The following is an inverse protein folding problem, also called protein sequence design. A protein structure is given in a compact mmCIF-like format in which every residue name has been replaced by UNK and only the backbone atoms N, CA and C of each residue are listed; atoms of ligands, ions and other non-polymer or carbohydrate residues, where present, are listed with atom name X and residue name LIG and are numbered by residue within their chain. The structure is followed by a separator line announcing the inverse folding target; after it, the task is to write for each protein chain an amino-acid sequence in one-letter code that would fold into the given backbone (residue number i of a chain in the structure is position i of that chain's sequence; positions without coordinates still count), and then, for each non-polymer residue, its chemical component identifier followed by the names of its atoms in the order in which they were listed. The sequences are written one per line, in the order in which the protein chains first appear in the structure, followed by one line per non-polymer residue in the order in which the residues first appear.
data_IF_668206239548
#
_entry.id   IF_668206239548
#
_cell.length_a   1.000
_cell.length_b   1.000
_cell.length_c   1.000
_cell.angle_alpha   90.00
_cell.angle_beta   90.00
_cell.angle_gamma   90.00
#
_symmetry.space_group_name_H-M   'P 1'
#
loop_
_entity.id
_entity.type
_entity.pdbx_description
1 polymer ?
#
# COMPACT_ATOMS: atom_id res chain seq x y z
N UNK A 1 81.74 -38.96 -13.79
CA UNK A 1 81.40 -38.46 -15.05
C UNK A 1 82.88 -38.26 -15.70
N UNK A 2 84.15 -38.43 -14.86
CA UNK A 2 85.51 -37.61 -15.85
C UNK A 2 85.89 -38.97 -16.55
N UNK A 3 85.79 -40.40 -16.20
CA UNK A 3 85.59 -41.32 -17.22
C UNK A 3 85.28 -41.68 -18.47
N UNK A 4 84.17 -41.21 -18.48
CA UNK A 4 83.36 -41.13 -20.08
C UNK A 4 83.89 -40.18 -20.57
N UNK A 5 84.28 -38.59 -20.02
CA UNK A 5 84.89 -38.28 -21.29
C UNK A 5 86.45 -38.39 -21.42
N UNK A 6 87.26 -39.25 -20.40
CA UNK A 6 88.39 -39.71 -20.62
C UNK A 6 88.38 -41.04 -22.11
N UNK A 7 87.35 -41.62 -22.07
CA UNK A 7 86.85 -42.16 -23.01
C UNK A 7 86.65 -41.84 -24.42
N UNK A 8 85.81 -40.97 -24.57
CA UNK A 8 85.43 -40.27 -25.84
C UNK A 8 87.07 -39.64 -26.13
N UNK A 9 87.46 -38.98 -25.11
CA UNK A 9 89.15 -38.26 -26.05
C UNK A 9 89.94 -39.25 -26.50
N UNK A 10 89.85 -40.75 -26.03
CA UNK A 10 91.01 -41.76 -26.35
C UNK A 10 90.36 -42.05 -27.86
N UNK A 11 88.79 -42.00 -28.07
CA UNK A 11 88.45 -42.19 -29.29
C UNK A 11 88.22 -41.29 -30.30
N UNK A 12 88.23 -40.50 -30.11
CA UNK A 12 88.99 -38.99 -31.01
C UNK A 12 90.08 -39.10 -31.77
N UNK A 13 91.20 -39.21 -30.62
CA UNK A 13 92.26 -39.52 -30.90
C UNK A 13 92.94 -40.43 -31.82
N UNK A 14 91.68 -41.57 -31.68
CA UNK A 14 92.17 -42.93 -32.84
C UNK A 14 91.59 -42.37 -34.25
N UNK A 15 90.54 -42.09 -33.98
CA UNK A 15 89.78 -41.42 -35.92
C UNK A 15 90.16 -40.46 -36.31
N UNK A 16 91.24 -39.52 -35.84
CA UNK A 16 91.89 -38.46 -36.41
C UNK A 16 93.48 -39.21 -36.84
N UNK A 17 93.31 -39.62 -37.76
CA UNK A 17 94.43 -40.29 -38.84
C UNK A 17 96.01 -39.44 -38.92
N UNK A 18 96.40 -38.67 -37.90
CA UNK A 18 97.31 -38.20 -37.93
C UNK A 18 98.50 -38.31 -37.39
N UNK A 19 98.26 -39.59 -36.58
CA UNK A 19 99.38 -40.51 -36.05
C UNK A 19 99.89 -42.03 -36.00
N UNK A 20 99.48 -42.38 -37.25
CA UNK A 20 100.05 -43.65 -37.94
C UNK A 20 101.38 -43.73 -38.94
N UNK A 21 101.94 -43.84 -38.19
CA UNK A 21 103.48 -44.23 -39.36
C UNK A 21 103.73 -45.80 -39.19
N UNK A 22 102.73 -46.02 -40.85
CA UNK A 22 102.89 -47.20 -41.40
C UNK A 22 104.09 -47.19 -42.23
N UNK A 23 105.51 -47.55 -42.06
CA UNK A 23 106.84 -47.61 -43.19
C UNK A 23 106.24 -48.82 -44.41
N UNK A 24 105.88 -48.51 -45.35
CA UNK A 24 105.94 -48.99 -46.92
C UNK A 24 106.33 -48.42 -48.27
N UNK A 25 107.32 -48.67 -48.14
CA UNK A 25 107.55 -48.05 -49.41
C UNK A 25 107.54 -48.99 -50.85
N UNK A 26 106.63 -48.24 -51.51
CA UNK A 26 106.64 -48.76 -53.09
C UNK A 26 106.48 -47.51 -54.26
N UNK A 27 107.37 -47.49 -54.54
CA UNK A 27 107.30 -45.98 -55.76
C UNK A 27 106.51 -46.54 -57.04
N UNK A 28 105.67 -45.91 -57.58
CA UNK A 28 105.17 -45.44 -59.20
C UNK A 28 104.99 -44.54 -59.16
N UNK A 29 105.43 -43.73 -59.71
CA UNK A 29 104.62 -42.62 -61.01
C UNK A 29 104.64 -41.43 -59.96
N UNK A 30 104.42 -40.49 -58.86
CA UNK A 30 104.20 -39.57 -58.30
C UNK A 30 104.42 -38.24 -58.80
N UNK A 31 102.96 -37.89 -59.67
CA UNK A 31 103.03 -36.64 -59.44
C UNK A 31 102.83 -36.13 -57.88
N UNK A 32 103.94 -35.83 -57.90
CA UNK A 32 104.58 -34.81 -56.07
C UNK A 32 103.29 -34.02 -56.17
N UNK A 33 102.17 -33.67 -55.82
CA UNK A 33 101.11 -32.55 -55.99
C UNK A 33 102.08 -31.36 -55.05
N UNK A 34 102.61 -30.84 -55.63
CA UNK A 34 103.47 -29.87 -55.35
C UNK A 34 102.28 -28.58 -54.49
N UNK A 35 101.34 -28.25 -54.94
CA UNK A 35 99.89 -27.87 -54.42
C UNK A 35 98.92 -28.16 -53.63
N UNK A 36 99.38 -29.71 -53.00
CA UNK A 36 98.73 -30.15 -52.07
C UNK A 36 98.62 -29.49 -51.03
N UNK A 37 100.09 -28.48 -50.29
CA UNK A 37 99.80 -27.75 -49.33
C UNK A 37 99.18 -26.52 -49.41
N UNK A 38 99.36 -26.20 -50.47
CA UNK A 38 98.56 -24.75 -51.65
C UNK A 38 97.20 -25.18 -51.07
N UNK A 39 95.93 -26.18 -51.45
CA UNK A 39 95.07 -26.89 -51.47
C UNK A 39 94.82 -26.49 -50.31
N UNK A 40 95.32 -27.38 -48.94
CA UNK A 40 95.10 -27.30 -47.77
C UNK A 40 94.81 -26.06 -46.94
N UNK A 41 95.81 -25.10 -47.54
CA UNK A 41 96.02 -24.15 -47.04
C UNK A 41 94.64 -22.52 -47.69
N UNK A 42 94.52 -23.20 -48.79
CA UNK A 42 93.43 -22.74 -49.23
C UNK A 42 91.60 -23.00 -48.59
N UNK A 43 91.59 -24.28 -48.74
CA UNK A 43 90.43 -24.67 -47.55
C UNK A 43 90.17 -24.38 -46.33
N UNK A 44 91.29 -24.10 -45.70
CA UNK A 44 91.70 -23.50 -44.46
C UNK A 44 91.18 -21.92 -44.23
N UNK A 45 92.15 -21.17 -45.18
CA UNK A 45 91.59 -20.12 -45.49
C UNK A 45 90.03 -19.66 -45.76
N UNK A 46 89.44 -20.16 -46.62
CA UNK A 46 87.96 -20.15 -47.29
C UNK A 46 86.67 -20.72 -45.89
N UNK A 47 87.46 -21.92 -45.31
CA UNK A 47 86.82 -22.07 -43.79
C UNK A 47 86.53 -20.90 -42.95
N UNK A 48 88.04 -20.26 -43.01
CA UNK A 48 88.36 -18.74 -41.81
C UNK A 48 87.52 -17.74 -42.50
N UNK A 49 87.24 -17.52 -43.64
CA UNK A 49 86.63 -16.77 -44.26
C UNK A 49 85.22 -16.90 -44.05
N UNK A 50 84.72 -17.74 -44.18
CA UNK A 50 83.01 -18.15 -44.35
C UNK A 50 82.38 -18.14 -42.19
N UNK A 51 83.56 -18.49 -41.47
CA UNK A 51 83.07 -18.38 -40.38
C UNK A 51 83.12 -17.04 -40.12
N UNK A 52 83.92 -16.45 -40.38
CA UNK A 52 83.80 -14.82 -40.20
C UNK A 52 82.77 -14.19 -40.61
N UNK A 53 82.33 -14.50 -41.92
CA UNK A 53 81.00 -14.08 -42.49
C UNK A 53 80.11 -14.48 -41.72
N UNK A 54 79.78 -15.55 -41.36
CA UNK A 54 79.00 -16.19 -40.47
C UNK A 54 78.79 -15.07 -39.18
N UNK A 55 79.87 -15.43 -38.75
CA UNK A 55 79.48 -14.50 -37.65
C UNK A 55 79.82 -13.37 -37.04
N UNK A 56 79.83 -12.37 -38.19
CA UNK A 56 79.73 -10.79 -38.55
C UNK A 56 78.05 -10.82 -38.93
N UNK A 57 77.32 -11.60 -39.81
CA UNK A 57 75.94 -12.06 -39.79
C UNK A 57 75.36 -12.23 -38.74
N UNK A 58 75.60 -13.11 -37.53
CA UNK A 58 75.25 -13.30 -36.45
C UNK A 58 75.20 -12.51 -35.74
N UNK A 59 76.48 -11.13 -35.65
CA UNK A 59 76.36 -10.05 -34.88
C UNK A 59 75.73 -9.39 -35.16
N UNK A 60 75.43 -9.10 -36.59
CA UNK A 60 74.46 -8.57 -36.75
C UNK A 60 72.82 -8.36 -36.75
N UNK A 61 72.41 -9.94 -36.50
CA UNK A 61 71.65 -10.40 -36.17
C UNK A 61 71.25 -9.93 -34.91
N UNK A 62 72.07 -10.35 -34.06
CA UNK A 62 72.01 -10.25 -32.72
C UNK A 62 71.64 -8.16 -32.08
N UNK A 63 72.13 -7.70 -32.97
CA UNK A 63 71.95 -6.68 -32.58
C UNK A 63 70.65 -5.98 -33.09
N UNK A 64 69.80 -6.31 -33.92
CA UNK A 64 69.23 -6.27 -34.51
C UNK A 64 67.70 -6.67 -33.76
N UNK A 65 68.10 -7.90 -32.91
CA UNK A 65 67.20 -8.38 -32.15
C UNK A 65 67.34 -7.24 -30.80
N UNK A 66 68.37 -6.97 -30.31
CA UNK A 66 69.13 -5.94 -28.91
C UNK A 66 68.22 -4.50 -29.38
N UNK A 67 68.17 -4.20 -30.41
CA UNK A 67 67.02 -2.78 -30.77
C UNK A 67 65.54 -3.38 -30.45
N UNK A 68 65.16 -3.73 -31.33
CA UNK A 68 63.78 -4.91 -30.83
C UNK A 68 63.48 -4.64 -29.65
N UNK A 69 64.03 -5.49 -28.77
CA UNK A 69 64.04 -6.06 -27.25
C UNK A 69 63.90 -4.66 -26.53
N UNK A 70 64.58 -3.11 -27.03
CA UNK A 70 64.97 -2.15 -26.17
C UNK A 70 63.52 -1.56 -26.98
N UNK A 71 63.49 -1.78 -28.16
CA UNK A 71 61.70 -0.77 -28.14
C UNK A 71 60.43 -1.16 -28.04
N UNK A 72 60.66 -2.66 -27.67
CA UNK A 72 59.54 -3.23 -27.22
C UNK A 72 59.83 -2.66 -24.86
N UNK A 73 61.22 -3.18 -24.42
CA UNK A 73 60.81 -2.70 -23.19
C UNK A 73 60.96 -1.11 -23.09
N UNK A 74 60.89 -0.10 -23.74
CA UNK A 74 60.11 1.16 -24.05
C UNK A 74 59.29 1.40 -24.00
N UNK A 75 58.19 1.14 -24.84
CA UNK A 75 57.04 0.49 -24.75
C UNK A 75 56.38 -0.01 -23.53
N UNK A 76 56.92 -1.05 -23.19
CA UNK A 76 56.28 -1.99 -21.91
C UNK A 76 56.41 -0.38 -20.71
N UNK A 77 57.47 -0.30 -20.51
CA UNK A 77 57.56 1.19 -19.44
C UNK A 77 56.67 1.96 -19.99
N UNK A 78 56.21 2.61 -21.00
CA UNK A 78 55.56 3.80 -20.75
C UNK A 78 54.15 3.45 -20.88
N UNK A 79 53.48 2.49 -20.97
CA UNK A 79 52.49 1.41 -20.20
C UNK A 79 52.50 1.18 -19.49
N UNK A 80 53.36 0.42 -18.88
CA UNK A 80 53.37 0.76 -17.06
C UNK A 80 52.96 2.27 -16.32
N UNK A 81 53.69 3.37 -16.95
CA UNK A 81 53.89 4.49 -16.43
C UNK A 81 52.26 4.75 -16.66
N UNK A 82 51.62 5.03 -17.92
CA UNK A 82 50.47 5.38 -18.53
C UNK A 82 49.59 4.73 -17.57
N UNK A 83 49.48 3.28 -16.93
CA UNK A 83 48.65 2.61 -16.21
C UNK A 83 49.02 3.50 -14.90
N UNK A 84 49.66 3.54 -14.37
CA UNK A 84 50.04 3.79 -13.31
C UNK A 84 49.25 5.23 -12.94
N UNK A 85 49.56 6.14 -13.71
CA UNK A 85 49.01 7.54 -13.72
C UNK A 85 47.29 8.09 -13.86
N UNK A 86 46.70 6.67 -14.86
CA UNK A 86 45.48 6.32 -15.06
C UNK A 86 45.16 5.87 -13.18
N UNK A 87 45.60 4.63 -12.65
CA UNK A 87 45.19 3.90 -11.40
C UNK A 87 45.60 5.14 -10.39
N UNK A 88 46.48 6.25 -10.26
CA UNK A 88 46.50 7.28 -9.52
C UNK A 88 45.39 8.43 -9.30
N UNK A 89 44.98 8.59 -10.86
CA UNK A 89 43.90 9.46 -10.84
C UNK A 89 42.44 8.70 -10.36
N UNK A 90 42.19 7.40 -11.01
CA UNK A 90 41.46 6.92 -10.30
C UNK A 90 41.08 6.56 -8.49
N UNK A 91 42.18 6.30 -8.51
CA UNK A 91 42.00 6.15 -6.79
C UNK A 91 41.72 8.02 -6.01
N UNK A 92 42.50 8.94 -6.62
CA UNK A 92 42.81 10.56 -5.95
C UNK A 92 41.58 10.79 -6.62
N UNK A 93 40.98 11.01 -7.45
CA UNK A 93 39.60 11.50 -8.11
C UNK A 93 38.30 11.24 -7.50
N UNK A 94 38.45 10.56 -6.48
CA UNK A 94 37.06 9.97 -5.22
C UNK A 94 35.79 10.34 -6.30
N UNK A 95 35.76 9.67 -7.86
CA UNK A 95 34.83 9.41 -8.48
C UNK A 95 34.08 8.15 -8.06
N UNK A 96 34.96 7.48 -7.14
CA UNK A 96 34.25 6.21 -6.83
C UNK A 96 33.42 6.31 -5.57
N UNK A 97 33.98 7.31 -4.57
CA UNK A 97 33.36 7.67 -3.62
C UNK A 97 32.32 8.32 -3.94
N UNK A 98 31.88 9.30 -4.92
CA UNK A 98 30.87 9.89 -5.30
C UNK A 98 29.66 9.27 -6.27
N UNK A 99 30.05 8.44 -6.62
CA UNK A 99 29.01 7.43 -6.99
C UNK A 99 28.68 6.54 -6.12
N UNK A 100 29.19 6.09 -4.90
CA UNK A 100 28.70 4.95 -4.07
C UNK A 100 27.71 6.29 -3.38
N UNK A 101 28.24 7.83 -3.23
CA UNK A 101 27.09 8.85 -2.26
C UNK A 101 26.01 9.13 -3.50
N UNK A 102 26.07 8.93 -4.75
CA UNK A 102 24.84 9.46 -5.64
C UNK A 102 24.34 7.87 -5.46
N UNK A 103 24.71 6.56 -5.42
CA UNK A 103 23.74 5.40 -5.27
C UNK A 103 23.01 5.84 -3.88
N UNK A 104 23.55 6.08 -2.88
CA UNK A 104 23.06 5.85 -1.32
C UNK A 104 21.98 7.19 -1.15
N UNK A 105 21.80 8.66 -1.91
CA UNK A 105 21.32 9.43 -2.31
C UNK A 105 20.04 8.47 -3.01
N UNK A 106 20.05 7.78 -4.02
CA UNK A 106 19.02 7.38 -5.13
C UNK A 106 18.52 6.37 -4.30
N UNK A 107 19.05 5.62 -3.63
CA UNK A 107 18.34 4.32 -2.13
C UNK A 107 17.69 5.18 -1.40
N UNK A 108 17.98 6.46 -1.14
CA UNK A 108 17.44 7.20 0.13
C UNK A 108 16.44 7.83 -0.38
N UNK A 109 16.06 8.57 -1.83
CA UNK A 109 14.99 8.90 -2.86
C UNK A 109 14.18 7.39 -2.26
N UNK A 110 14.71 6.58 -2.76
CA UNK A 110 13.92 5.12 -3.44
C UNK A 110 13.00 4.90 -2.06
N UNK A 111 13.42 4.89 -0.65
CA UNK A 111 12.74 4.68 0.76
C UNK A 111 12.23 5.79 0.61
N UNK A 112 12.17 7.46 0.77
CA UNK A 112 11.35 8.47 0.94
C UNK A 112 10.28 8.10 0.03
N UNK A 113 10.23 8.04 -1.28
CA UNK A 113 9.18 7.90 -1.93
C UNK A 113 7.95 6.22 -1.44
N UNK A 114 8.75 5.64 -1.18
CA UNK A 114 7.51 4.37 -0.31
C UNK A 114 7.37 4.72 0.22
N UNK A 115 8.04 5.62 1.70
CA UNK A 115 7.15 6.14 2.83
C UNK A 115 6.03 7.58 2.81
N UNK A 116 6.29 8.53 1.27
CA UNK A 116 5.11 9.05 0.79
C UNK A 116 4.29 8.50 0.30
N UNK A 117 4.28 7.16 -0.07
CA UNK A 117 3.13 6.80 -1.16
C UNK A 117 2.16 5.75 0.37
N UNK A 118 3.09 5.26 0.97
CA UNK A 118 2.10 4.88 2.50
C UNK A 118 1.49 5.75 2.75
N UNK A 119 2.19 6.88 3.19
CA UNK A 119 1.27 8.21 3.90
C UNK A 119 0.12 8.56 3.03
N UNK A 120 0.25 8.44 2.04
CA UNK A 120 -0.69 8.84 0.78
C UNK A 120 -1.97 7.46 0.87
N UNK A 121 -1.65 6.66 1.19
CA UNK A 121 -2.54 5.34 1.16
C UNK A 121 -3.11 5.69 2.57
N UNK A 122 -2.15 6.00 3.89
CA UNK A 122 -3.16 5.85 4.86
C UNK A 122 -4.09 7.30 4.91
N UNK A 123 -3.58 8.31 3.75
CA UNK A 123 -4.70 9.92 3.60
C UNK A 123 -5.60 9.30 3.26
N UNK A 124 -5.87 8.26 2.04
CA UNK A 124 -6.85 8.06 1.33
C UNK A 124 -8.13 7.45 2.57
N UNK A 125 -7.38 5.94 3.22
CA UNK A 125 -8.19 5.64 4.28
C UNK A 125 -8.99 6.28 4.93
N UNK A 126 -8.12 7.45 5.46
CA UNK A 126 -8.79 8.59 6.74
C UNK A 126 -9.52 9.54 6.09
N UNK A 127 -9.50 9.88 4.44
CA UNK A 127 -10.35 10.38 3.84
C UNK A 127 -11.68 9.60 3.67
N UNK A 128 -11.44 8.43 2.97
CA UNK A 128 -12.66 7.53 2.35
C UNK A 128 -13.70 7.04 4.57
N UNK A 129 -13.19 7.16 5.49
CA UNK A 129 -13.71 6.94 6.98
C UNK A 129 -13.76 8.20 7.64
N UNK A 130 -13.65 9.25 7.22
CA UNK A 130 -14.57 10.38 7.06
C UNK A 130 -15.75 11.09 6.53
N UNK A 131 -15.79 10.47 5.09
CA UNK A 131 -16.62 10.27 3.86
C UNK A 131 -18.00 9.74 4.61
N UNK A 132 -17.68 8.80 5.30
CA UNK A 132 -18.50 7.57 5.81
C UNK A 132 -19.28 8.34 6.98
N UNK A 133 -18.85 8.53 8.12
CA UNK A 133 -19.03 9.03 9.16
C UNK A 133 -19.66 10.36 8.90
N UNK A 134 -19.52 11.49 7.97
CA UNK A 134 -20.05 12.68 7.37
C UNK A 134 -21.73 11.84 6.89
N UNK A 135 -21.47 10.82 6.06
CA UNK A 135 -22.72 10.33 6.08
C UNK A 135 -23.61 9.96 6.85
N UNK A 136 -23.10 9.09 7.47
CA UNK A 136 -23.81 8.39 8.96
C UNK A 136 -24.23 9.47 9.49
N UNK A 137 -23.70 10.77 9.69
CA UNK A 137 -24.05 11.48 10.84
C UNK A 137 -25.27 12.55 10.11
N UNK A 138 -25.02 12.64 8.74
CA UNK A 138 -26.34 13.34 7.71
C UNK A 138 -27.28 12.44 8.10
N UNK A 139 -27.32 11.12 8.41
CA UNK A 139 -28.47 10.21 7.90
C UNK A 139 -29.28 10.75 9.45
N UNK A 140 -28.33 10.59 10.42
CA UNK A 140 -28.76 10.34 12.00
C UNK A 140 -29.51 11.98 11.95
N UNK A 141 -28.71 13.05 11.34
CA UNK A 141 -30.17 14.39 12.17
C UNK A 141 -30.92 14.30 10.53
N UNK A 142 -30.82 13.93 9.75
CA UNK A 142 -32.16 13.87 8.94
C UNK A 142 -33.59 12.78 9.40
N UNK A 143 -33.02 11.80 10.21
CA UNK A 143 -33.82 10.76 11.10
C UNK A 143 -34.43 11.72 12.08
N UNK A 144 -33.77 12.54 12.88
CA UNK A 144 -33.93 13.39 14.37
C UNK A 144 -35.12 14.31 13.86
N UNK A 145 -34.52 15.06 12.87
CA UNK A 145 -35.49 16.23 12.05
C UNK A 145 -36.67 15.26 11.88
N UNK A 146 -36.75 14.41 11.17
CA UNK A 146 -37.63 13.89 10.83
C UNK A 146 -38.85 13.44 11.64
N UNK A 147 -37.62 13.03 12.86
CA UNK A 147 -38.89 12.60 14.39
C UNK A 147 -39.42 13.75 14.78
N UNK A 148 -38.97 14.65 14.92
CA UNK A 148 -39.39 15.79 15.37
C UNK A 148 -40.43 16.55 14.56
N UNK A 149 -40.56 16.78 13.11
CA UNK A 149 -41.58 16.95 12.63
C UNK A 149 -42.77 16.27 12.93
N UNK A 150 -42.27 14.59 12.75
CA UNK A 150 -43.93 14.06 13.35
C UNK A 150 -44.85 14.18 14.24
N UNK A 151 -43.46 14.37 15.76
CA UNK A 151 -44.12 14.83 16.87
C UNK A 151 -45.04 16.26 16.39
N UNK A 152 -44.75 16.43 15.80
CA UNK A 152 -45.14 18.14 16.02
C UNK A 152 -46.45 17.39 15.11
N UNK A 153 -46.71 17.31 13.87
CA UNK A 153 -47.97 16.87 13.38
C UNK A 153 -48.54 15.66 14.25
N UNK A 154 -48.23 15.30 15.43
CA UNK A 154 -48.83 14.50 16.26
C UNK A 154 -49.56 15.46 16.80
N UNK A 155 -48.86 16.04 17.74
CA UNK A 155 -49.06 17.46 18.53
C UNK A 155 -50.39 18.09 17.63
N UNK A 156 -50.28 19.11 16.83
CA UNK A 156 -51.15 19.30 16.25
C UNK A 156 -52.94 18.67 15.63
N UNK A 157 -51.86 17.11 15.58
CA UNK A 157 -53.47 16.22 15.26
C UNK A 157 -54.31 15.92 16.62
N UNK A 158 -53.63 15.84 17.23
CA UNK A 158 -54.13 15.47 19.13
C UNK A 158 -54.67 17.03 19.53
N UNK A 159 -54.24 18.19 19.37
CA UNK A 159 -54.80 19.36 19.82
C UNK A 159 -55.95 19.61 19.04
N UNK A 160 -56.58 19.46 17.30
CA UNK A 160 -57.21 19.42 16.91
C UNK A 160 -58.73 18.44 17.10
N UNK A 161 -57.74 17.21 17.72
CA UNK A 161 -58.99 16.41 18.04
C UNK A 161 -59.53 16.43 19.25
N UNK A 162 -58.99 16.72 20.40
CA UNK A 162 -59.50 17.44 21.52
C UNK A 162 -60.34 18.84 21.34
N UNK A 163 -59.89 19.56 20.56
CA UNK A 163 -60.60 20.52 20.00
C UNK A 163 -62.29 20.12 19.25
N UNK A 164 -61.91 19.30 18.57
CA UNK A 164 -63.31 18.76 17.71
C UNK A 164 -64.11 18.01 19.17
N UNK A 165 -63.56 17.41 20.11
CA UNK A 165 -64.41 17.19 21.08
C UNK A 165 -64.74 17.78 22.13
N UNK A 166 -64.12 19.08 22.48
CA UNK A 166 -64.67 20.01 23.19
C UNK A 166 -66.02 20.74 22.96
N UNK A 167 -65.55 21.03 21.29
CA UNK A 167 -66.69 21.85 20.65
C UNK A 167 -67.94 20.42 20.42
N UNK A 168 -67.80 19.29 20.56
CA UNK A 168 -68.92 18.19 20.04
C UNK A 168 -69.42 18.09 21.98
N UNK A 169 -68.64 18.23 22.94
CA UNK A 169 -68.59 18.29 24.07
C UNK A 169 -70.10 19.44 24.88
N UNK A 170 -69.70 20.95 23.81
CA UNK A 170 -70.29 21.92 23.94
C UNK A 170 -71.59 21.81 23.08
N UNK A 171 -71.31 21.47 22.13
CA UNK A 171 -73.22 21.14 21.61
C UNK A 171 -73.68 20.27 22.28
N UNK A 172 -73.12 19.07 22.77
CA UNK A 172 -74.33 17.79 23.84
C UNK A 172 -74.66 19.19 25.01
N UNK A 173 -74.25 19.81 25.11
CA UNK A 173 -74.07 20.19 27.14
C UNK A 173 -75.60 21.18 26.17
N UNK A 174 -75.24 22.04 25.14
CA UNK A 174 -75.98 23.22 24.80
C UNK A 174 -77.53 22.53 24.47
N UNK A 175 -77.47 21.35 23.58
CA UNK A 175 -78.60 20.34 23.43
C UNK A 175 -79.81 20.24 24.41
N UNK A 176 -78.94 19.50 25.81
CA UNK A 176 -79.28 18.75 26.77
C UNK A 176 -79.63 20.47 27.79
N UNK A 177 -79.35 21.32 27.64
CA UNK A 177 -79.35 22.06 28.51
C UNK A 177 -81.04 23.75 27.47
N UNK A 178 -81.10 23.22 26.36
CA UNK A 178 -82.33 23.54 25.69
C UNK A 178 -83.50 22.82 26.10
N UNK A 179 -83.28 21.68 25.74
CA UNK A 179 -84.05 20.36 26.03
C UNK A 179 -84.71 20.80 27.72
N UNK A 180 -83.89 20.79 28.17
CA UNK A 180 -84.33 20.71 29.59
C UNK A 180 -85.37 22.26 29.80
N UNK A 181 -84.68 23.52 29.52
CA UNK A 181 -85.70 24.70 29.98
C UNK A 181 -87.00 24.27 29.27
N UNK A 182 -87.00 23.81 27.72
CA UNK A 182 -88.13 23.85 27.21
C UNK A 182 -89.09 22.89 28.11
N UNK A 183 -88.63 21.98 28.27
CA UNK A 183 -89.24 20.93 29.35
C UNK A 183 -89.19 22.07 30.85
N UNK A 184 -88.60 22.66 30.99
CA UNK A 184 -89.21 23.61 32.32
C UNK A 184 -90.23 24.20 31.88
N UNK A 185 -90.53 25.03 31.14
CA UNK A 185 -91.17 25.94 30.50
C UNK A 185 -92.79 25.02 30.44
N UNK A 186 -92.66 23.99 29.71
CA UNK A 186 -93.84 23.30 29.41
C UNK A 186 -94.48 22.93 30.73
N UNK A 187 -93.32 22.27 31.77
CA UNK A 187 -94.13 22.13 32.93
C UNK A 187 -94.40 23.64 33.62
N UNK A 188 -94.14 24.47 33.50
CA UNK A 188 -94.80 26.21 34.30
C UNK A 188 -95.53 26.94 33.41
N UNK A 189 -95.73 26.09 31.95
CA UNK A 189 -96.99 26.60 31.84
C UNK A 189 -98.35 25.84 31.94
N UNK A 190 -97.94 23.96 32.32
CA UNK A 190 -99.10 23.27 32.66
C UNK A 190 -99.45 23.94 33.98
N UNK A 191 -98.47 24.04 34.98
CA UNK A 191 -98.57 24.73 36.54
C UNK A 191 -99.39 25.70 36.52
N UNK A 192 -99.09 26.60 35.56
CA UNK A 192 -99.67 28.19 35.78
C UNK A 192 -101.63 27.90 34.92
N UNK A 193 -101.39 26.98 34.30
CA UNK A 193 -103.15 26.43 34.19
C UNK A 193 -103.47 25.32 35.33
N UNK A 194 -102.87 24.45 35.67
CA UNK A 194 -103.15 23.97 37.00
C UNK A 194 -103.81 24.98 38.50
N UNK A 195 -102.79 26.19 38.42
CA UNK A 195 -103.38 27.18 39.67
C UNK A 195 -104.18 28.34 38.91
N UNK A 196 -104.83 28.62 37.41
CA UNK A 196 -105.94 28.87 36.82
C UNK A 196 -107.28 27.85 36.92
N UNK A 197 -107.11 26.55 37.29
CA UNK A 197 -107.69 25.51 37.16
C UNK A 197 -108.37 25.91 38.79
N UNK A 198 -107.31 25.59 39.91
CA UNK A 198 -107.64 25.91 41.30
C UNK A 198 -108.26 26.65 41.61
N UNK A 199 -107.67 28.46 40.75
CA UNK A 199 -108.75 29.12 41.51
C UNK A 199 -109.93 29.62 40.87
N UNK A 200 -110.24 29.09 39.90
CA UNK A 200 -111.57 28.79 39.00
C UNK A 200 -112.51 27.88 39.79
N UNK A 201 -111.95 27.14 40.23
CA UNK A 201 -112.59 25.80 40.85
C UNK A 201 -112.90 25.53 41.83
N UNK A 202 -111.14 25.78 42.58
CA UNK A 202 -111.66 25.42 44.00
C UNK A 202 -111.15 23.96 44.56
N UNK A 203 -110.04 23.02 43.12
CA UNK A 203 -109.76 21.53 43.48
C UNK A 203 -108.46 21.48 42.40
N UNK A 204 -107.36 21.10 43.42
CA UNK A 204 -107.05 21.18 42.34
C UNK A 204 -106.19 19.48 41.59
N UNK A 205 -106.53 19.64 39.90
CA UNK A 205 -106.57 17.99 39.52
C UNK A 205 -105.70 17.13 39.41
N UNK A 206 -106.37 16.04 40.39
CA UNK A 206 -105.28 15.01 40.36
C UNK A 206 -104.77 14.82 39.10
N UNK A 207 -103.40 14.30 38.66
CA UNK A 207 -102.54 14.31 38.16
C UNK A 207 -102.89 12.93 38.12
N UNK A 208 -103.69 11.85 37.39
CA UNK A 208 -103.25 10.55 37.13
C UNK A 208 -101.87 10.19 36.32
N UNK A 209 -100.85 9.91 37.33
CA UNK A 209 -99.38 9.30 36.69
C UNK A 209 -100.00 8.19 36.44
N UNK A 210 -100.24 7.92 34.90
CA UNK A 210 -100.14 6.61 34.26
C UNK A 210 -98.61 6.07 34.83
N UNK A 211 -98.62 4.74 34.93
CA UNK A 211 -97.89 4.00 35.69
C UNK A 211 -96.79 3.63 34.58
N UNK A 212 -96.72 4.10 33.45
CA UNK A 212 -95.64 4.03 32.72
C UNK A 212 -94.21 5.11 32.53
N UNK A 213 -94.25 6.03 32.98
CA UNK A 213 -93.05 6.71 33.24
C UNK A 213 -91.80 6.34 33.80
N UNK A 214 -91.10 6.00 33.98
CA UNK A 214 -89.82 5.29 34.66
C UNK A 214 -89.74 6.97 34.77
N UNK A 215 -90.20 7.93 35.68
CA UNK A 215 -89.28 8.80 36.37
C UNK A 215 -88.41 8.33 37.37
N UNK A 216 -87.05 8.59 36.84
CA UNK A 216 -86.02 7.96 37.86
C UNK A 216 -86.07 8.56 38.87
N UNK A 217 -86.39 8.07 40.59
CA UNK A 217 -86.46 8.17 41.75
C UNK A 217 -85.17 8.44 41.89
N UNK A 218 -84.18 9.91 42.86
CA UNK A 218 -83.56 9.57 43.21
C UNK A 218 -83.01 8.39 43.88
N UNK A 219 -83.44 7.49 44.70
CA UNK A 219 -83.32 6.40 45.37
C UNK A 219 -82.49 5.15 44.23
N UNK A 220 -83.16 5.19 42.73
CA UNK A 220 -83.19 4.09 42.27
C UNK A 220 -81.63 4.72 40.88
N UNK A 221 -80.96 5.12 41.46
CA UNK A 221 -79.86 5.79 40.11
C UNK A 221 -78.59 4.22 40.99
N UNK A 222 -78.86 3.16 40.01
CA UNK A 222 -78.09 2.00 40.01
C UNK A 222 -76.71 2.75 39.07
N UNK A 223 -75.75 2.94 40.28
CA UNK A 223 -74.18 3.16 39.36
C UNK A 223 -73.78 1.73 38.84
N UNK A 224 -73.73 1.35 37.41
CA UNK A 224 -73.35 0.15 37.09
C UNK A 224 -71.59 0.75 37.47
N UNK A 225 -71.29 -0.15 38.36
CA UNK A 225 -69.81 -0.18 39.41
C UNK A 225 -69.04 -1.01 38.71
N UNK A 226 -68.73 -0.63 37.55
CA UNK A 226 -67.44 -1.70 36.17
C UNK A 226 -66.10 -1.49 36.81
N UNK A 227 -65.84 -2.63 38.00
CA UNK A 227 -64.55 -3.04 38.67
C UNK A 227 -63.40 -3.05 37.87
N UNK A 228 -63.88 -3.62 36.36
CA UNK A 228 -62.69 -4.01 35.64
C UNK A 228 -62.05 -2.59 35.01
N UNK A 229 -63.33 -1.84 34.83
CA UNK A 229 -62.51 -0.47 34.31
C UNK A 229 -61.85 0.64 35.29
N UNK A 230 -62.41 0.79 36.70
CA UNK A 230 -61.61 1.32 37.44
C UNK A 230 -60.28 0.75 37.89
N UNK A 231 -60.01 -0.78 37.92
CA UNK A 231 -58.35 -1.54 37.90
C UNK A 231 -57.88 -0.91 36.47
N UNK A 232 -58.67 -0.87 35.22
CA UNK A 232 -57.61 -0.34 34.46
C UNK A 232 -57.30 1.46 34.35
N UNK A 233 -57.88 2.26 34.92
CA UNK A 233 -57.49 3.75 35.37
C UNK A 233 -56.40 3.67 36.45
N UNK A 234 -56.51 2.35 37.40
CA UNK A 234 -55.10 2.24 37.94
C UNK A 234 -54.05 1.89 37.58
N UNK A 235 -53.96 0.79 36.35
CA UNK A 235 -53.32 0.07 36.21
C UNK A 235 -52.18 1.37 34.88
N UNK A 236 -52.94 2.26 34.28
CA UNK A 236 -52.54 3.16 33.26
C UNK A 236 -51.73 4.42 34.32
N UNK A 237 -52.17 4.64 35.29
CA UNK A 237 -50.98 5.36 36.15
C UNK A 237 -50.58 4.60 37.00
N UNK A 238 -50.21 3.58 37.04
CA UNK A 238 -48.55 2.48 37.63
C UNK A 238 -47.45 2.64 36.63
N UNK A 239 -47.45 2.96 35.39
CA UNK A 239 -46.64 2.83 34.47
C UNK A 239 -45.79 4.31 34.22
N UNK A 240 -46.27 5.43 35.21
CA UNK A 240 -45.24 6.58 35.47
C UNK A 240 -44.68 6.75 36.27
N UNK A 241 -44.17 5.63 37.20
CA UNK A 241 -43.41 5.61 38.38
C UNK A 241 -42.05 4.72 38.51
N UNK A 242 -41.74 4.54 37.36
CA UNK A 242 -40.41 3.39 37.43
C UNK A 242 -39.73 3.88 35.97
N UNK A 243 -38.82 5.46 36.21
CA UNK A 243 -37.84 5.41 35.77
C UNK A 243 -37.26 6.30 37.25
#
# INVERSE_FOLDING_TARGET
MLTSIKDKILNVTKNVGLFVSDEKEQKSGEKSNFNAGSSILQHFQNSWCELHDLNEQNTKRANEVADDIEKISGKISSSRENISLINHVLTNSGITSSISQCLDQVKQLYFTCETIEHKLFELEELIEYRVCENEKQGHLIALESFKVRKNEQLAIFKESLEEGYQNKVREYELRTKDMLEMRQKVFHEAFKTDLEIYKSQGTIPKVDLNKQQNGAILEEIQLDFDQIELEKFFEDNTDQKTT
#
